data_IF_987307473054
#
_entry.id   IF_987307473054
#
_cell.length_a   1.000
_cell.length_b   1.000
_cell.length_c   1.000
_cell.angle_alpha   90.00
_cell.angle_beta   90.00
_cell.angle_gamma   90.00
#
_symmetry.space_group_name_H-M   'P 1'
#
loop_
_entity.id
_entity.type
_entity.pdbx_description
1 polymer ?
#
# COMPACT_ATOMS: atom_id res chain seq x y z
N UNK A 1 25.37 1.10 -18.25
CA UNK A 1 23.66 -0.34 -18.06
C UNK A 1 22.94 0.49 -17.17
N UNK A 2 21.49 0.93 -17.79
CA UNK A 2 20.56 1.71 -17.28
C UNK A 2 19.48 0.35 -16.93
N UNK A 3 19.52 -0.06 -15.57
CA UNK A 3 18.93 -0.73 -15.15
C UNK A 3 17.69 -0.44 -14.76
N UNK A 4 16.06 -0.84 -15.38
CA UNK A 4 15.05 -0.35 -14.32
C UNK A 4 14.20 -1.59 -13.69
N UNK A 5 13.67 -1.10 -12.47
CA UNK A 5 12.77 -2.18 -11.79
C UNK A 5 11.70 -1.20 -11.89
N UNK A 6 11.37 -1.81 -13.25
CA UNK A 6 9.65 -2.11 -13.54
C UNK A 6 8.56 -2.53 -12.66
N UNK A 7 8.94 -2.80 -10.79
CA UNK A 7 8.30 -3.14 -10.33
C UNK A 7 6.69 -2.63 -10.38
N UNK A 8 6.00 -1.41 -10.37
CA UNK A 8 5.20 -0.94 -10.13
C UNK A 8 4.47 -0.44 -11.57
N UNK A 9 5.45 0.12 -12.24
CA UNK A 9 4.38 0.72 -13.76
C UNK A 9 5.00 -0.18 -14.82
N UNK A 10 5.17 -1.41 -15.06
CA UNK A 10 5.01 -2.41 -15.68
C UNK A 10 3.56 -3.14 -16.14
N UNK A 11 2.77 -3.31 -14.67
CA UNK A 11 1.28 -3.86 -15.64
C UNK A 11 0.34 -2.73 -16.02
N UNK A 12 1.00 -0.98 -16.28
CA UNK A 12 0.24 0.03 -16.92
C UNK A 12 0.85 0.24 -17.93
N UNK A 13 1.93 0.42 -18.54
CA UNK A 13 3.01 1.27 -19.25
C UNK A 13 3.32 0.34 -20.34
N UNK A 14 3.55 1.17 -21.36
CA UNK A 14 4.25 0.15 -22.72
C UNK A 14 5.88 -0.02 -22.38
N UNK A 15 6.37 -1.07 -22.41
CA UNK A 15 7.80 -1.15 -21.94
C UNK A 15 8.55 -1.58 -23.37
N UNK A 16 9.34 -0.35 -22.99
CA UNK A 16 10.52 -0.20 -24.38
C UNK A 16 11.55 -0.20 -24.18
N UNK A 17 12.59 -1.10 -24.61
CA UNK A 17 13.86 -1.70 -23.89
C UNK A 17 14.80 -0.11 -24.57
N UNK A 18 14.42 -0.45 -25.68
CA UNK A 18 15.49 0.89 -26.64
C UNK A 18 16.92 0.59 -26.64
N UNK A 19 17.43 -0.82 -26.25
CA UNK A 19 19.21 -0.66 -25.77
C UNK A 19 20.16 0.22 -26.89
N UNK A 20 21.08 1.16 -26.53
CA UNK A 20 21.80 1.92 -27.39
C UNK A 20 21.16 3.31 -27.58
N UNK A 21 20.13 3.46 -27.10
CA UNK A 21 19.58 4.86 -26.95
C UNK A 21 20.28 5.58 -26.17
N UNK A 22 20.06 6.98 -25.53
CA UNK A 22 20.76 7.63 -24.14
C UNK A 22 19.46 7.91 -23.35
N UNK A 23 18.35 7.51 -23.47
CA UNK A 23 16.99 7.46 -22.67
C UNK A 23 16.65 5.56 -22.58
N UNK A 24 17.68 4.96 -23.23
CA UNK A 24 17.04 3.15 -23.09
C UNK A 24 17.50 2.34 -22.27
N UNK A 25 17.03 1.10 -21.91
CA UNK A 25 17.47 0.83 -21.11
C UNK A 25 18.45 -0.85 -21.47
N UNK A 26 18.99 -1.06 -20.63
CA UNK A 26 20.31 -2.29 -21.01
C UNK A 26 19.31 -3.38 -20.35
N UNK A 27 19.01 -3.22 -19.15
CA UNK A 27 17.85 -4.44 -19.18
C UNK A 27 16.37 -4.18 -17.77
N UNK A 28 15.75 -5.01 -17.65
CA UNK A 28 14.37 -4.57 -17.25
C UNK A 28 14.13 -6.02 -16.55
N UNK A 29 13.79 -5.90 -14.75
CA UNK A 29 13.23 -6.84 -14.43
C UNK A 29 11.42 -6.36 -14.06
N UNK A 30 11.06 -7.19 -14.00
CA UNK A 30 9.55 -6.90 -14.03
C UNK A 30 8.99 -8.45 -13.30
N UNK A 31 7.92 -8.18 -12.59
CA UNK A 31 7.10 -9.01 -11.69
C UNK A 31 5.80 -9.73 -11.68
N UNK A 32 5.32 -10.31 -12.73
CA UNK A 32 4.08 -10.47 -13.20
C UNK A 32 3.10 -10.52 -12.67
N UNK A 33 3.50 -11.03 -11.10
CA UNK A 33 2.45 -11.01 -9.89
C UNK A 33 1.95 -9.93 -9.71
N UNK A 34 2.33 -8.46 -10.27
CA UNK A 34 1.43 -7.58 -10.02
C UNK A 34 0.39 -6.72 -11.43
N UNK A 35 0.24 -7.96 -12.81
CA UNK A 35 -0.35 -7.54 -13.68
C UNK A 35 -1.71 -8.56 -13.52
N UNK A 36 -2.88 -8.01 -13.65
CA UNK A 36 -3.92 -8.56 -14.04
C UNK A 36 -3.91 -9.83 -14.10
N UNK A 37 -4.10 -10.74 -13.60
CA UNK A 37 -4.02 -12.26 -13.86
C UNK A 37 -2.65 -13.07 -13.71
N UNK A 38 -1.71 -12.10 -13.15
CA UNK A 38 -0.27 -12.26 -13.15
C UNK A 38 -0.03 -13.41 -11.84
N UNK A 39 -0.81 -13.97 -10.43
CA UNK A 39 -0.36 -14.08 -9.33
C UNK A 39 -0.11 -15.79 -9.66
N UNK A 40 1.21 -16.05 -9.06
CA UNK A 40 1.97 -16.92 -9.20
C UNK A 40 2.73 -17.29 -10.56
N UNK A 41 3.01 -16.09 -11.61
CA UNK A 41 3.94 -15.97 -12.17
C UNK A 41 5.53 -16.05 -11.87
N UNK A 42 6.41 -16.43 -12.69
CA UNK A 42 8.02 -16.25 -12.22
C UNK A 42 8.35 -14.67 -12.58
N UNK A 43 9.35 -14.28 -11.62
CA UNK A 43 10.09 -13.07 -12.66
C UNK A 43 10.36 -12.67 -13.91
N UNK A 44 10.75 -11.67 -14.07
CA UNK A 44 10.91 -11.56 -15.44
C UNK A 44 12.43 -10.58 -15.50
N UNK A 45 13.39 -11.64 -15.76
CA UNK A 45 14.39 -10.67 -16.55
C UNK A 45 14.70 -10.31 -18.00
N UNK A 46 14.90 -8.70 -18.59
CA UNK A 46 15.23 -9.31 -20.11
C UNK A 46 16.18 -8.41 -20.31
N UNK A 47 17.63 -8.73 -20.81
CA UNK A 47 18.41 -7.92 -20.77
C UNK A 47 19.53 -7.85 -22.33
N UNK A 48 20.42 -6.85 -22.36
CA UNK A 48 20.70 -6.71 -23.74
C UNK A 48 21.98 -7.75 -23.46
N UNK A 49 22.04 -8.61 -24.65
CA UNK A 49 22.80 -9.75 -24.09
C UNK A 49 24.35 -9.73 -24.20
N UNK A 50 24.64 -8.06 -24.34
CA UNK A 50 26.20 -7.64 -24.67
C UNK A 50 26.59 -8.03 -22.96
N UNK A 51 25.32 -7.75 -22.33
CA UNK A 51 25.78 -7.45 -20.47
C UNK A 51 25.98 -8.87 -19.94
N UNK A 52 25.44 -10.00 -20.69
CA UNK A 52 25.79 -11.34 -20.36
C UNK A 52 26.94 -11.45 -20.21
N UNK A 53 28.02 -11.45 -19.09
CA UNK A 53 29.38 -11.52 -19.22
C UNK A 53 29.73 -12.96 -18.56
N UNK A 54 28.92 -13.72 -18.17
CA UNK A 54 29.04 -15.04 -17.36
C UNK A 54 29.06 -16.02 -18.73
N UNK A 55 29.30 -15.94 -19.54
CA UNK A 55 29.25 -17.36 -20.55
C UNK A 55 30.60 -17.99 -20.37
N UNK A 56 31.79 -17.32 -20.18
CA UNK A 56 33.02 -18.54 -19.89
C UNK A 56 32.82 -19.02 -18.17
N UNK A 57 31.72 -18.41 -17.51
CA UNK A 57 31.71 -18.94 -15.99
C UNK A 57 30.45 -19.93 -16.07
N UNK A 58 30.74 -20.50 -14.80
CA UNK A 58 29.55 -21.13 -14.31
C UNK A 58 27.83 -20.12 -14.19
N UNK A 59 26.81 -20.81 -14.61
CA UNK A 59 25.77 -19.48 -14.30
C UNK A 59 25.34 -19.36 -13.01
N UNK A 60 24.43 -18.30 -12.71
CA UNK A 60 24.01 -17.67 -11.38
C UNK A 60 23.63 -19.04 -10.67
N UNK A 61 22.65 -19.76 -10.97
CA UNK A 61 21.76 -20.98 -10.83
C UNK A 61 22.04 -22.37 -11.27
N UNK A 62 22.99 -23.03 -10.85
CA UNK A 62 23.33 -24.37 -11.60
C UNK A 62 22.25 -25.40 -11.26
N UNK A 63 22.11 -26.43 -12.15
CA UNK A 63 20.93 -27.50 -12.02
C UNK A 63 21.05 -28.12 -13.12
N UNK A 64 20.29 -29.05 -13.32
CA UNK A 64 19.66 -29.76 -14.21
C UNK A 64 19.13 -29.29 -15.64
N UNK A 65 19.35 -29.21 -16.38
CA UNK A 65 18.77 -28.53 -17.96
C UNK A 65 19.86 -27.21 -18.16
N UNK A 66 21.01 -26.55 -17.06
CA UNK A 66 21.64 -25.81 -17.56
C UNK A 66 23.45 -26.13 -18.02
N UNK A 67 23.37 -27.36 -18.59
CA UNK A 67 24.70 -28.22 -18.63
C UNK A 67 24.62 -29.72 -19.75
N UNK A 68 25.17 -29.58 -20.73
CA UNK A 68 25.16 -30.38 -22.17
C UNK A 68 25.92 -31.62 -21.25
N UNK A 69 26.95 -31.10 -20.65
CA UNK A 69 28.03 -32.46 -19.88
C UNK A 69 28.62 -32.09 -18.31
N UNK A 70 28.86 -33.17 -17.47
CA UNK A 70 28.88 -32.64 -16.22
C UNK A 70 30.23 -34.22 -16.19
N UNK A 71 31.35 -33.79 -15.11
CA UNK A 71 31.92 -34.89 -15.17
C UNK A 71 32.05 -34.91 -13.65
N UNK A 72 32.83 -35.92 -13.08
CA UNK A 72 33.25 -36.47 -11.60
C UNK A 72 34.39 -35.63 -11.03
N UNK A 73 34.75 -35.16 -12.02
CA UNK A 73 36.57 -34.92 -11.58
C UNK A 73 37.00 -33.14 -11.61
N UNK A 74 36.88 -32.89 -12.44
CA UNK A 74 37.11 -31.29 -12.48
C UNK A 74 36.08 -30.19 -12.88
N UNK A 75 35.72 -29.43 -11.87
CA UNK A 75 34.64 -28.45 -12.40
C UNK A 75 34.85 -27.74 -13.46
N UNK A 76 36.20 -27.42 -14.46
CA UNK A 76 36.36 -26.95 -15.83
C UNK A 76 36.00 -27.43 -16.58
N UNK A 77 35.75 -28.55 -16.65
CA UNK A 77 35.61 -29.62 -17.93
C UNK A 77 34.09 -29.90 -18.11
N UNK A 78 33.19 -29.14 -16.89
CA UNK A 78 31.37 -28.74 -17.37
C UNK A 78 31.39 -28.13 -18.58
N UNK A 79 30.62 -28.69 -19.16
CA UNK A 79 30.11 -27.87 -20.34
C UNK A 79 28.83 -27.46 -19.89
N UNK A 80 28.37 -26.32 -20.13
CA UNK A 80 26.95 -25.34 -19.45
C UNK A 80 26.73 -25.12 -21.17
N UNK A 81 25.29 -25.11 -21.07
CA UNK A 81 24.56 -24.75 -22.57
C UNK A 81 24.82 -23.31 -23.10
N UNK A 82 24.76 -23.34 -24.02
CA UNK A 82 25.23 -21.71 -24.77
C UNK A 82 24.19 -20.81 -24.90
N UNK A 83 22.67 -21.48 -25.28
CA UNK A 83 21.78 -20.26 -25.02
C UNK A 83 21.14 -19.78 -23.61
N UNK A 84 21.74 -18.70 -23.69
CA UNK A 84 21.49 -17.55 -22.13
C UNK A 84 20.25 -17.90 -20.92
N UNK A 85 19.36 -17.98 -22.00
CA UNK A 85 17.78 -18.46 -21.35
C UNK A 85 17.61 -19.62 -20.92
N UNK A 86 18.18 -20.93 -21.09
CA UNK A 86 18.34 -22.02 -20.82
C UNK A 86 19.60 -22.29 -19.63
N UNK A 87 20.78 -21.63 -19.99
CA UNK A 87 21.64 -21.66 -19.09
C UNK A 87 21.40 -20.81 -17.38
N UNK A 88 20.36 -20.26 -17.45
CA UNK A 88 20.15 -19.56 -16.54
C UNK A 88 19.02 -20.48 -15.85
N UNK A 89 18.54 -21.17 -16.10
CA UNK A 89 16.99 -21.24 -15.55
C UNK A 89 17.75 -23.19 -14.83
N UNK A 90 18.25 -23.17 -14.22
CA UNK A 90 18.24 -24.20 -13.27
C UNK A 90 16.86 -24.80 -12.97
N UNK A 91 16.94 -26.06 -13.67
CA UNK A 91 16.19 -27.15 -12.74
C UNK A 91 14.50 -27.45 -13.58
N UNK A 92 13.53 -28.24 -13.58
CA UNK A 92 12.61 -27.77 -14.02
C UNK A 92 12.23 -26.02 -14.27
N UNK A 93 11.32 -26.14 -15.49
CA UNK A 93 11.20 -24.62 -15.46
C UNK A 93 10.02 -24.44 -15.28
N UNK A 94 9.32 -23.21 -14.65
CA UNK A 94 8.14 -23.01 -14.10
C UNK A 94 7.22 -22.59 -15.45
N UNK A 95 6.93 -23.83 -16.14
CA UNK A 95 6.21 -23.92 -17.23
C UNK A 95 4.32 -23.25 -17.01
N UNK A 96 3.80 -23.51 -15.59
CA UNK A 96 2.31 -23.53 -16.03
C UNK A 96 2.73 -21.38 -15.44
N UNK A 97 3.78 -21.72 -14.33
CA UNK A 97 3.97 -20.38 -14.46
C UNK A 97 4.55 -19.27 -15.09
N UNK A 98 5.17 -19.37 -16.52
CA UNK A 98 5.33 -18.58 -17.28
C UNK A 98 4.17 -18.71 -18.48
N UNK A 99 3.35 -19.59 -18.84
CA UNK A 99 2.00 -19.61 -19.22
C UNK A 99 1.14 -18.34 -18.59
N UNK A 100 0.99 -18.47 -17.37
CA UNK A 100 0.45 -17.15 -16.69
C UNK A 100 0.98 -16.10 -16.83
N UNK A 101 2.43 -15.97 -16.83
CA UNK A 101 2.96 -14.84 -16.98
C UNK A 101 2.60 -13.80 -18.73
N UNK A 102 2.65 -15.26 -19.14
CA UNK A 102 2.55 -14.85 -20.91
C UNK A 102 0.81 -14.54 -21.08
N UNK A 103 -0.02 -14.63 -20.54
CA UNK A 103 -1.29 -14.55 -20.70
C UNK A 103 -1.77 -13.09 -19.52
N UNK A 104 -0.99 -12.63 -18.46
CA UNK A 104 -1.12 -11.28 -18.22
C UNK A 104 -0.76 -10.54 -18.58
N UNK A 105 0.49 -10.51 -19.81
CA UNK A 105 0.48 -9.95 -20.51
C UNK A 105 -0.22 -9.43 -21.39
N UNK A 106 -1.12 -10.37 -22.42
CA UNK A 106 -1.60 -10.67 -23.12
C UNK A 106 -3.26 -9.80 -23.13
N UNK A 107 -3.85 -9.74 -21.22
CA UNK A 107 -4.74 -9.33 -20.75
C UNK A 107 -4.41 -7.64 -21.15
N UNK A 108 -3.38 -7.39 -20.94
CA UNK A 108 -2.81 -5.49 -20.89
C UNK A 108 -2.69 -5.63 -22.31
N UNK A 109 -2.24 -6.53 -23.45
CA UNK A 109 -2.26 -5.48 -24.34
C UNK A 109 -3.62 -5.92 -25.04
N UNK A 110 -4.23 -6.44 -24.93
CA UNK A 110 -5.89 -6.47 -24.92
C UNK A 110 -6.51 -5.21 -24.80
N UNK A 111 -6.81 -5.05 -23.39
CA UNK A 111 -7.00 -3.97 -22.90
C UNK A 111 -6.63 -2.50 -23.90
N UNK A 112 -4.91 -2.25 -23.80
CA UNK A 112 -4.50 -1.26 -24.84
C UNK A 112 -3.95 0.11 -23.92
N UNK A 113 -2.76 0.21 -23.79
CA UNK A 113 -2.14 1.02 -22.94
C UNK A 113 -2.53 2.66 -23.15
N UNK A 114 -3.17 3.22 -23.69
CA UNK A 114 -4.08 4.14 -23.65
C UNK A 114 -5.32 3.76 -23.20
N UNK A 115 -6.48 3.28 -23.00
CA UNK A 115 -7.46 3.13 -22.43
C UNK A 115 -6.66 2.84 -20.61
N UNK A 116 -6.15 2.45 -20.12
CA UNK A 116 -5.49 1.70 -18.86
C UNK A 116 -5.06 3.61 -18.74
N UNK A 117 -4.46 3.95 -19.73
CA UNK A 117 -3.65 5.21 -19.08
C UNK A 117 -4.68 6.28 -18.58
N UNK A 118 -5.70 6.13 -19.99
CA UNK A 118 -7.06 6.93 -19.47
C UNK A 118 -7.86 6.93 -18.61
N UNK A 119 -7.95 5.61 -18.19
CA UNK A 119 -8.82 5.60 -16.87
C UNK A 119 -7.91 5.39 -15.59
N UNK A 120 -6.46 5.64 -15.54
CA UNK A 120 -6.12 5.74 -14.38
C UNK A 120 -6.09 7.07 -13.75
N UNK A 121 -5.70 7.72 -15.03
CA UNK A 121 -5.68 9.44 -15.18
C UNK A 121 -7.06 10.02 -15.01
N UNK A 122 -7.91 9.57 -15.18
CA UNK A 122 -9.18 9.58 -14.95
C UNK A 122 -9.37 9.52 -13.14
N UNK A 123 -9.02 8.19 -12.60
CA UNK A 123 -9.41 7.96 -11.34
C UNK A 123 -8.26 9.23 -9.95
N UNK A 124 -7.11 9.02 -10.89
CA UNK A 124 -6.46 9.90 -9.79
C UNK A 124 -6.25 11.71 -10.18
N UNK A 125 -6.69 11.79 -11.14
CA UNK A 125 -6.71 13.57 -11.01
C UNK A 125 -8.58 13.75 -10.75
N UNK A 126 -9.34 12.92 -10.29
CA UNK A 126 -10.88 12.89 -9.67
C UNK A 126 -10.38 12.88 -8.02
N UNK A 127 -10.17 11.85 -7.95
CA UNK A 127 -8.91 11.93 -6.45
C UNK A 127 -8.41 12.98 -5.89
N UNK A 128 -7.43 13.42 -6.11
CA UNK A 128 -7.00 14.69 -5.84
C UNK A 128 -7.89 15.68 -5.98
N UNK A 129 -8.21 16.01 -6.99
CA UNK A 129 -9.36 17.17 -6.74
C UNK A 129 -10.28 17.36 -5.59
N UNK A 130 -11.17 15.94 -5.22
CA UNK A 130 -12.17 15.43 -4.20
C UNK A 130 -11.26 16.15 -2.76
N UNK A 131 -10.01 15.04 -2.61
CA UNK A 131 -9.72 14.65 -1.23
C UNK A 131 -8.29 16.31 -1.19
N UNK A 132 -8.21 16.98 -2.12
CA UNK A 132 -6.90 18.42 -1.98
C UNK A 132 -7.76 19.44 -0.64
N UNK A 133 -9.63 19.49 -1.05
CA UNK A 133 -10.30 20.04 -0.19
C UNK A 133 -10.27 20.22 0.98
N UNK A 134 -10.06 18.87 1.62
CA UNK A 134 -10.07 18.46 2.68
C UNK A 134 -9.04 18.98 3.82
N UNK A 135 -9.50 19.81 4.82
CA UNK A 135 -8.05 20.47 5.50
C UNK A 135 -7.66 18.81 6.56
N UNK A 136 -8.61 17.71 6.81
CA UNK A 136 -7.91 17.15 7.42
C UNK A 136 -6.96 15.68 6.76
N UNK A 137 -7.08 16.05 5.71
CA UNK A 137 -6.24 15.12 4.82
C UNK A 137 -5.22 15.64 4.25
N UNK A 138 -4.03 15.40 3.95
CA UNK A 138 -2.81 15.52 2.97
C UNK A 138 -2.39 14.82 2.44
N UNK A 139 -2.15 14.70 1.23
CA UNK A 139 -1.84 13.75 -0.22
C UNK A 139 -0.38 14.27 -0.33
N UNK A 140 0.23 12.92 -0.13
CA UNK A 140 2.09 12.70 -0.34
C UNK A 140 1.99 12.76 -1.64
N UNK A 141 3.43 13.34 -1.88
CA UNK A 141 4.35 13.37 -3.24
C UNK A 141 3.82 14.67 -4.09
N UNK A 142 4.54 14.53 -5.10
CA UNK A 142 3.57 15.97 -6.22
C UNK A 142 2.72 15.64 -6.64
N UNK A 143 1.79 16.82 -6.65
CA UNK A 143 0.80 16.56 -7.20
C UNK A 143 0.44 17.59 -8.67
N UNK A 144 1.43 18.24 -8.82
CA UNK A 144 1.51 18.24 -10.28
C UNK A 144 1.91 17.32 -11.49
N UNK A 145 3.09 16.53 -10.93
CA UNK A 145 3.09 16.04 -11.92
C UNK A 145 2.25 14.88 -12.41
N UNK A 146 2.33 14.21 -13.97
CA UNK A 146 1.60 12.94 -13.98
C UNK A 146 1.68 11.58 -13.21
N UNK A 147 1.01 11.23 -12.34
CA UNK A 147 1.18 10.02 -11.78
C UNK A 147 0.04 8.55 -11.59
N UNK A 148 0.72 8.03 -11.59
CA UNK A 148 0.03 6.55 -11.50
C UNK A 148 -1.33 6.14 -10.74
N UNK A 149 -2.48 5.71 -10.82
CA UNK A 149 -3.84 5.79 -9.80
C UNK A 149 -3.63 5.09 -8.57
N UNK A 150 -2.30 5.81 -7.76
CA UNK A 150 -1.59 4.88 -6.19
C UNK A 150 -1.81 6.73 -5.37
N UNK A 151 -2.62 6.52 -4.32
CA UNK A 151 -2.96 8.04 -3.71
C UNK A 151 -1.84 7.44 -2.76
N UNK A 152 -1.11 8.42 -2.24
CA UNK A 152 -0.81 7.78 -0.53
C UNK A 152 -0.83 9.24 0.25
N UNK A 153 -1.60 8.97 1.31
CA UNK A 153 -2.33 10.01 1.99
C UNK A 153 -1.93 10.11 3.61
N UNK A 154 -2.59 11.02 4.52
CA UNK A 154 -2.18 11.51 5.62
C UNK A 154 -3.20 11.62 6.39
N UNK A 155 -3.76 11.40 7.52
CA UNK A 155 -5.23 11.85 8.04
C UNK A 155 -4.81 12.43 9.74
N UNK A 156 -5.27 14.21 10.18
CA UNK A 156 -4.86 14.73 10.83
C UNK A 156 -6.09 14.36 11.95
N UNK A 157 -5.88 14.30 12.97
CA UNK A 157 -6.74 14.31 14.15
C UNK A 157 -7.17 15.92 14.24
N UNK A 158 -8.36 15.85 15.18
CA UNK A 158 -8.71 17.27 14.90
C UNK A 158 -8.56 18.23 16.81
N UNK A 159 -8.49 19.15 16.84
CA UNK A 159 -8.28 19.67 18.74
C UNK A 159 -9.15 20.23 18.96
N UNK A 160 -9.58 20.85 19.88
CA UNK A 160 -10.73 21.95 20.70
C UNK A 160 -9.56 22.71 21.64
N UNK A 161 -8.44 22.62 21.80
CA UNK A 161 -7.49 23.53 22.32
C UNK A 161 -6.63 24.17 21.53
N UNK A 162 -7.20 25.51 22.64
CA UNK A 162 -5.86 27.23 21.59
C UNK A 162 -4.35 26.54 21.94
N UNK A 163 -4.15 25.76 23.04
CA UNK A 163 -2.79 25.52 22.92
C UNK A 163 -2.02 25.12 21.56
N UNK A 164 -1.50 26.03 21.25
CA UNK A 164 0.00 25.55 20.36
C UNK A 164 1.77 25.37 20.96
N UNK A 165 1.47 23.69 20.64
CA UNK A 165 2.46 23.15 20.36
C UNK A 165 1.94 22.02 19.83
N UNK A 166 1.19 22.27 18.65
CA UNK A 166 1.09 20.57 17.28
C UNK A 166 2.32 20.97 16.23
N UNK A 167 3.08 19.58 16.34
CA UNK A 167 4.41 19.27 15.63
C UNK A 167 3.57 19.82 14.57
N UNK A 168 3.19 20.50 13.51
CA UNK A 168 2.87 20.76 12.16
C UNK A 168 4.02 21.37 11.11
N UNK A 169 3.65 20.80 9.84
CA UNK A 169 4.24 21.43 8.86
C UNK A 169 4.38 23.37 8.92
N UNK A 170 5.56 24.16 9.39
CA UNK A 170 5.65 25.63 9.65
C UNK A 170 4.98 26.44 8.58
N UNK A 171 5.02 25.91 7.75
CA UNK A 171 4.44 26.55 6.40
C UNK A 171 2.76 26.53 6.32
N UNK A 172 1.85 25.53 6.97
CA UNK A 172 0.91 25.29 6.75
C UNK A 172 -0.03 26.29 8.08
N UNK A 173 0.72 26.74 8.94
CA UNK A 173 -0.10 28.04 9.84
C UNK A 173 -1.16 28.97 9.73
N UNK A 174 -0.95 29.38 7.97
CA UNK A 174 -1.93 30.37 7.64
C UNK A 174 -2.71 29.82 6.46
N UNK A 175 -3.86 29.02 7.15
CA UNK A 175 -5.01 29.42 6.54
C UNK A 175 -5.78 28.39 7.48
N UNK A 176 -6.87 29.09 8.45
CA UNK A 176 -8.57 28.84 8.31
C UNK A 176 -8.57 28.77 10.28
N UNK A 177 -9.95 29.66 10.33
CA UNK A 177 -10.41 29.28 11.46
C UNK A 177 -11.64 28.13 12.27
N UNK A 178 -11.15 27.23 11.07
CA UNK A 178 -12.14 25.92 11.76
C UNK A 178 -10.81 25.06 12.34
N UNK A 179 -11.46 24.65 13.61
CA UNK A 179 -10.68 23.17 14.87
C UNK A 179 -9.10 22.96 14.24
N UNK A 180 -7.84 23.75 14.83
CA UNK A 180 -6.56 23.21 14.47
C UNK A 180 -6.10 21.55 14.58
N UNK A 181 -5.63 21.43 13.53
CA UNK A 181 -5.13 20.27 13.06
C UNK A 181 -4.03 19.92 14.33
N UNK A 182 -4.36 18.66 14.72
CA UNK A 182 -4.04 17.84 15.85
C UNK A 182 -2.99 17.06 15.51
N UNK A 183 -2.57 15.89 16.12
CA UNK A 183 -1.43 14.75 15.88
C UNK A 183 -2.27 13.96 14.55
N UNK A 184 -1.31 13.37 13.95
CA UNK A 184 -1.97 12.19 12.64
C UNK A 184 -2.06 11.26 13.43
N UNK A 185 -3.11 10.67 12.50
CA UNK A 185 -3.63 9.06 12.65
C UNK A 185 -2.59 8.34 11.90
N UNK A 186 -2.22 6.96 12.71
CA UNK A 186 -1.38 6.66 12.16
C UNK A 186 -1.79 5.70 10.75
N UNK A 187 -0.53 5.64 9.81
CA UNK A 187 -0.85 4.55 8.69
C UNK A 187 -1.75 3.29 8.70
N UNK A 188 -1.41 2.58 9.34
CA UNK A 188 -1.87 1.03 9.85
C UNK A 188 -3.51 1.34 10.36
N UNK A 189 -3.36 2.43 11.51
CA UNK A 189 -4.53 2.61 12.04
C UNK A 189 -6.18 3.10 11.20
N UNK A 190 -5.36 4.02 10.41
CA UNK A 190 -6.39 4.13 9.04
C UNK A 190 -6.78 3.11 8.17
N UNK A 191 -6.05 2.24 7.54
CA UNK A 191 -5.85 1.43 7.21
C UNK A 191 -6.63 0.31 8.00
N UNK A 192 -6.42 -0.19 9.09
CA UNK A 192 -7.18 -0.66 9.90
C UNK A 192 -8.97 -0.72 9.68
N UNK A 193 -9.19 1.15 10.05
CA UNK A 193 -10.54 1.73 9.95
C UNK A 193 -11.56 1.01 8.41
N UNK A 194 -10.58 1.50 7.68
CA UNK A 194 -10.96 1.25 6.83
C UNK A 194 -11.46 0.01 5.69
N UNK A 195 -11.06 -1.35 6.14
CA UNK A 195 -10.76 -2.88 6.58
C UNK A 195 -12.02 -3.14 6.99
N UNK A 196 -12.11 -2.46 8.58
CA UNK A 196 -13.42 -3.08 9.38
C UNK A 196 -14.42 -2.42 9.53
N UNK A 197 -14.42 -1.24 8.73
CA UNK A 197 -15.59 -0.78 8.53
C UNK A 197 -16.49 -0.33 7.33
N UNK A 198 -15.82 -0.40 5.84
CA UNK A 198 -15.83 -0.52 5.02
C UNK A 198 -15.45 -2.18 4.14
N UNK A 199 -14.47 -2.52 4.53
CA UNK A 199 -14.44 -3.93 3.79
C UNK A 199 -13.24 -3.47 2.87
N UNK A 200 -12.76 -2.17 2.68
CA UNK A 200 -11.47 -1.73 2.11
C UNK A 200 -10.10 -1.83 2.05
N UNK A 201 -9.31 -3.04 2.18
CA UNK A 201 -7.64 -3.11 1.62
C UNK A 201 -7.06 -2.11 1.28
N UNK A 202 -6.40 -1.32 2.33
CA UNK A 202 -5.70 -0.27 2.43
C UNK A 202 -4.35 -1.00 3.05
N UNK A 203 -3.17 -0.03 2.95
CA UNK A 203 -1.88 -0.84 3.12
C UNK A 203 -1.42 1.15 3.95
N UNK A 204 -0.76 0.69 5.37
CA UNK A 204 -0.46 1.29 6.31
C UNK A 204 1.11 1.02 6.74
N UNK A 205 2.12 1.93 6.38
CA UNK A 205 3.03 2.33 6.70
C UNK A 205 4.44 3.24 5.52
N UNK A 206 5.72 2.88 5.53
CA UNK A 206 6.62 3.62 4.89
C UNK A 206 6.69 2.85 3.27
N UNK A 207 5.87 1.93 2.86
CA UNK A 207 5.73 1.31 1.53
C UNK A 207 7.01 0.79 1.00
N UNK A 208 8.13 0.32 2.19
CA UNK A 208 9.09 0.04 1.52
C UNK A 208 10.36 0.92 1.09
N UNK A 209 9.91 2.23 1.59
CA UNK A 209 10.46 3.52 1.12
C UNK A 209 10.80 3.98 2.11
N UNK A 210 11.50 3.86 3.24
CA UNK A 210 12.10 4.36 4.47
C UNK A 210 12.28 5.73 4.07
N UNK A 211 13.68 6.05 3.55
CA UNK A 211 14.46 7.25 3.49
C UNK A 211 13.06 8.16 2.97
N UNK A 212 12.49 8.01 1.82
CA UNK A 212 11.80 9.10 1.11
C UNK A 212 10.51 9.07 2.23
N UNK A 213 10.16 8.23 3.46
CA UNK A 213 9.12 8.61 4.25
C UNK A 213 9.62 10.02 5.26
N UNK A 214 11.05 9.65 5.62
CA UNK A 214 11.99 10.51 6.38
C UNK A 214 11.67 11.92 6.01
N UNK A 215 11.76 12.07 4.96
CA UNK A 215 11.70 13.49 3.54
C UNK A 215 9.99 13.96 3.71
N UNK A 216 9.25 13.04 3.11
CA UNK A 216 7.79 13.18 3.44
C UNK A 216 7.23 13.77 4.64
N UNK A 217 7.73 13.08 5.75
CA UNK A 217 7.00 13.53 7.05
C UNK A 217 7.92 14.53 8.06
N UNK A 218 8.93 14.72 7.36
CA UNK A 218 10.02 15.87 8.04
C UNK A 218 11.39 15.28 9.16
N UNK A 219 11.02 14.13 9.48
CA UNK A 219 12.15 13.53 10.36
C UNK A 219 13.33 14.02 9.88
N UNK A 220 13.85 14.50 10.77
CA UNK A 220 15.48 15.24 11.47
C UNK A 220 16.15 14.05 11.53
N UNK A 221 17.44 14.19 11.69
CA UNK A 221 18.71 13.27 12.18
C UNK A 221 18.34 12.65 13.76
N UNK A 222 17.77 13.44 14.70
CA UNK A 222 17.59 13.21 15.60
C UNK A 222 16.96 12.04 16.18
N UNK A 223 15.33 12.58 15.69
CA UNK A 223 14.20 11.87 15.69
C UNK A 223 14.47 10.60 14.68
N UNK A 224 15.27 10.49 13.90
CA UNK A 224 15.58 9.42 12.91
C UNK A 224 15.94 8.12 13.79
N UNK A 225 17.19 8.84 14.81
CA UNK A 225 17.97 8.07 16.07
C UNK A 225 17.25 7.52 17.02
N UNK A 226 16.41 8.24 17.07
CA UNK A 226 15.30 8.20 18.59
C UNK A 226 14.23 6.76 18.14
N UNK A 227 13.60 7.06 16.51
CA UNK A 227 12.97 5.54 16.39
C UNK A 227 13.87 4.66 16.11
N UNK A 228 15.14 4.71 15.77
CA UNK A 228 15.80 3.80 15.46
C UNK A 228 16.35 2.96 17.38
N UNK A 229 16.60 3.76 18.02
CA UNK A 229 16.64 3.26 19.24
C UNK A 229 15.55 2.48 20.15
N UNK A 230 14.46 2.82 19.85
CA UNK A 230 13.01 2.38 20.03
C UNK A 230 12.60 1.08 19.85
N UNK A 231 12.90 1.25 18.09
CA UNK A 231 12.56 -0.36 17.84
C UNK A 231 13.53 -0.99 18.13
N UNK A 232 14.96 -0.71 18.75
CA UNK A 232 16.10 -2.19 18.73
C UNK A 232 15.71 -2.46 20.40
N UNK A 233 14.83 -1.53 21.13
CA UNK A 233 14.04 -1.81 22.23
C UNK A 233 12.98 -2.70 22.02
N UNK A 234 12.50 -3.21 20.95
CA UNK A 234 11.49 -4.00 20.58
C UNK A 234 10.16 -3.10 20.02
N UNK A 235 10.25 -1.90 20.50
CA UNK A 235 8.86 -1.42 20.07
C UNK A 235 8.58 -0.80 18.36
N UNK A 236 8.29 -2.02 17.77
CA UNK A 236 8.35 -1.47 16.59
C UNK A 236 7.43 -0.79 15.64
N UNK A 237 6.11 -0.87 16.83
CA UNK A 237 5.03 0.43 16.33
C UNK A 237 5.11 1.81 16.35
N UNK A 238 6.24 2.40 16.74
CA UNK A 238 6.74 3.65 17.08
C UNK A 238 7.11 3.99 15.19
N UNK A 239 7.06 3.33 14.54
CA UNK A 239 7.09 3.76 12.67
C UNK A 239 6.53 4.46 12.51
N UNK A 240 7.00 5.45 12.21
CA UNK A 240 6.04 6.37 11.15
C UNK A 240 5.34 5.91 9.85
N UNK A 241 4.45 6.60 8.91
CA UNK A 241 3.69 5.89 7.65
C UNK A 241 2.80 6.81 7.33
N UNK A 242 1.93 6.43 6.21
CA UNK A 242 0.93 7.10 5.76
C UNK A 242 0.04 5.70 5.09
N UNK A 243 -1.02 6.24 4.89
CA UNK A 243 -1.93 5.06 4.32
C UNK A 243 -1.94 5.34 2.55
N UNK A 244 -2.09 4.22 2.19
CA UNK A 244 -1.90 4.24 0.50
C UNK A 244 -2.96 2.75 0.25
N UNK A 245 -3.63 3.64 -0.89
CA UNK A 245 -4.89 3.02 -1.82
C UNK A 245 -4.53 2.80 -3.16
N UNK A 246 -4.90 1.94 -3.98
CA UNK A 246 -4.46 2.18 -5.31
C UNK A 246 -6.21 1.79 -6.25
N UNK A 247 -6.04 2.53 -7.04
CA UNK A 247 -7.13 2.49 -7.95
C UNK A 247 -6.99 2.12 -9.76
N UNK A 248 -6.94 0.63 -9.74
CA UNK A 248 -6.25 -0.33 -10.96
C UNK A 248 -7.84 -0.16 -11.47
N UNK A 249 -7.28 0.33 -13.33
CA UNK A 249 -7.94 0.48 -14.29
C UNK A 249 -9.19 -0.33 -14.65
N UNK A 250 -9.30 -1.26 -14.05
CA UNK A 250 -10.59 -2.50 -14.09
C UNK A 250 -11.29 -2.04 -12.74
N UNK A 251 -11.13 -1.19 -12.23
CA UNK A 251 -12.39 -1.12 -10.80
C UNK A 251 -13.20 0.11 -11.65
N UNK A 252 -14.57 -0.29 -11.04
CA UNK A 252 -16.03 0.49 -11.33
C UNK A 252 -15.95 1.63 -10.58
N UNK A 253 -16.62 2.30 -11.53
CA UNK A 253 -16.29 4.11 -10.87
C UNK A 253 -17.40 4.23 -9.70
N UNK A 254 -18.59 3.19 -9.30
CA UNK A 254 -19.11 3.28 -7.51
C UNK A 254 -18.05 2.94 -6.33
N UNK A 255 -17.47 1.73 -6.84
CA UNK A 255 -16.26 1.11 -6.07
C UNK A 255 -15.46 2.35 -5.73
N UNK A 256 -14.75 3.26 -6.39
CA UNK A 256 -14.28 4.26 -6.21
C UNK A 256 -14.83 5.58 -5.80
N UNK A 257 -16.11 5.65 -5.91
CA UNK A 257 -16.72 6.64 -5.13
C UNK A 257 -16.60 6.64 -3.77
N UNK A 258 -17.34 5.15 -3.42
CA UNK A 258 -16.98 4.47 -1.90
C UNK A 258 -15.95 4.60 -1.62
N UNK A 259 -14.61 4.34 -1.69
CA UNK A 259 -13.42 4.67 -1.39
C UNK A 259 -13.14 6.19 -0.93
N UNK A 260 -13.29 6.93 -2.04
CA UNK A 260 -13.23 8.42 -1.85
C UNK A 260 -14.04 8.85 -0.26
N UNK A 261 -15.59 8.09 -0.36
CA UNK A 261 -16.58 8.33 1.15
C UNK A 261 -15.91 7.90 1.90
N UNK A 262 -15.33 6.87 2.20
CA UNK A 262 -14.97 6.17 3.17
C UNK A 262 -13.75 6.83 3.59
N UNK A 263 -12.83 7.48 2.73
CA UNK A 263 -11.90 8.34 3.10
C UNK A 263 -11.99 9.47 4.02
N UNK A 264 -12.82 10.15 3.51
CA UNK A 264 -13.41 11.61 3.60
C UNK A 264 -14.18 11.00 5.21
N UNK A 265 -14.65 10.51 5.16
CA UNK A 265 -15.48 9.65 6.47
C UNK A 265 -14.34 9.57 7.74
N UNK A 266 -13.30 8.82 7.37
CA UNK A 266 -12.61 8.74 8.56
C UNK A 266 -11.69 9.86 8.54
N UNK A 267 -11.80 10.64 7.85
CA UNK A 267 -11.09 12.32 8.12
C UNK A 267 -12.05 12.87 8.85
N UNK A 268 -12.95 12.89 9.01
CA UNK A 268 -13.95 13.86 10.06
C UNK A 268 -14.52 12.51 11.60
N UNK A 269 -14.48 11.62 11.03
CA UNK A 269 -14.89 10.31 12.28
C UNK A 269 -14.02 9.40 12.74
N UNK A 270 -12.82 9.54 12.17
CA UNK A 270 -11.49 8.41 12.61
C UNK A 270 -10.90 8.78 13.66
N UNK A 271 -10.40 9.94 14.32
CA UNK A 271 -10.19 9.80 15.53
C UNK A 271 -11.06 9.48 17.13
N UNK A 272 -12.62 9.58 16.22
CA UNK A 272 -13.23 9.12 17.45
C UNK A 272 -13.48 7.31 18.11
N UNK A 273 -13.12 6.47 16.99
CA UNK A 273 -12.58 5.12 17.04
C UNK A 273 -11.32 4.98 17.72
N UNK A 274 -10.56 6.11 17.99
CA UNK A 274 -9.52 5.67 19.09
C UNK A 274 -9.58 4.47 20.44
N UNK A 275 -10.90 4.88 20.94
CA UNK A 275 -11.25 4.15 22.37
C UNK A 275 -11.56 2.68 22.11
N UNK A 276 -12.33 2.63 21.19
CA UNK A 276 -12.78 1.20 20.48
C UNK A 276 -11.36 0.27 19.47
N UNK A 277 -10.16 0.95 19.81
CA UNK A 277 -8.67 0.39 19.01
C UNK A 277 -7.91 -0.02 20.26
N UNK A 278 -7.35 -1.05 20.59
CA UNK A 278 -5.96 -1.70 21.02
C UNK A 278 -4.71 -1.00 20.20
N UNK A 279 -3.88 -0.89 20.49
CA UNK A 279 -2.43 -0.38 19.51
C UNK A 279 -1.86 -1.03 20.40
N UNK A 280 -1.00 -2.09 19.54
CA UNK A 280 0.19 -2.40 19.56
C UNK A 280 1.61 -2.07 20.14
N UNK A 281 2.38 -2.00 20.43
CA UNK A 281 3.24 -1.04 20.27
C UNK A 281 4.56 -1.57 20.02
N UNK A 282 4.59 -3.34 20.15
CA UNK A 282 5.74 -4.15 19.80
C UNK A 282 6.01 -4.28 18.39
N UNK A 283 4.90 -4.60 17.84
CA UNK A 283 4.58 -4.71 16.53
C UNK A 283 3.60 -3.61 15.91
N UNK A 284 2.95 -2.72 16.17
CA UNK A 284 2.72 -1.71 15.36
C UNK A 284 1.26 -1.74 14.94
N UNK A 285 0.18 -2.94 15.20
CA UNK A 285 -0.95 -3.18 14.81
C UNK A 285 -1.78 -2.87 16.05
N UNK A 286 -3.37 -2.45 15.00
CA UNK A 286 -4.20 -2.09 15.42
C UNK A 286 -5.30 -3.13 15.66
N UNK A 287 -6.25 -3.42 16.92
CA UNK A 287 -6.95 -4.52 16.91
C UNK A 287 -8.14 -3.96 17.54
N UNK A 288 -9.79 -3.95 17.37
CA UNK A 288 -10.72 -4.03 17.28
C UNK A 288 -10.97 -4.45 18.76
N UNK A 289 -11.65 -3.66 19.56
CA UNK A 289 -12.07 -3.93 21.05
C UNK A 289 -13.54 -4.93 20.70
N UNK A 290 -13.66 -5.76 20.48
CA UNK A 290 -14.53 -6.37 19.77
C UNK A 290 -15.96 -6.59 20.81
N UNK A 291 -15.33 -6.71 22.07
CA UNK A 291 -16.33 -6.20 23.40
C UNK A 291 -16.51 -5.35 24.01
N UNK A 292 -15.85 -4.05 23.87
CA UNK A 292 -16.14 -2.80 23.79
C UNK A 292 -17.79 -2.21 23.05
N UNK A 293 -16.95 -2.90 21.67
CA UNK A 293 -18.37 -2.15 20.68
C UNK A 293 -19.54 -2.96 20.98
N UNK A 294 -19.57 -4.34 21.42
CA UNK A 294 -20.70 -5.36 21.29
C UNK A 294 -21.68 -4.83 22.40
N UNK A 295 -20.63 -4.22 23.69
CA UNK A 295 -21.18 -3.50 24.99
C UNK A 295 -21.90 -2.09 24.55
N UNK A 296 -21.38 -1.25 23.66
CA UNK A 296 -21.78 0.07 22.99
C UNK A 296 -23.01 -0.10 22.83
N UNK A 297 -23.45 -1.04 21.80
CA UNK A 297 -24.11 -1.69 20.44
C UNK A 297 -25.51 -1.96 21.58
N UNK A 298 -24.91 -2.95 22.49
CA UNK A 298 -26.56 -3.51 23.41
C UNK A 298 -26.69 -2.13 24.23
N UNK A 299 -26.25 -1.48 24.97
CA UNK A 299 -26.11 -0.04 25.88
C UNK A 299 -27.44 0.93 24.80
N UNK A 300 -27.17 0.75 23.56
CA UNK A 300 -28.05 1.60 22.64
C UNK A 300 -28.80 0.78 21.67
N UNK A 301 -29.43 -0.48 22.14
CA UNK A 301 -30.55 -0.91 21.98
C UNK A 301 -30.16 -1.56 20.21
N UNK A 302 -29.23 -1.29 19.32
CA UNK A 302 -28.77 -1.63 18.71
C UNK A 302 -28.37 -3.74 18.23
N UNK A 303 -29.70 -3.32 17.55
CA UNK A 303 -28.98 -5.30 17.36
C UNK A 303 -28.18 -5.14 16.07
N UNK A 304 -26.94 -4.92 15.79
CA UNK A 304 -26.23 -5.00 14.93
C UNK A 304 -25.21 -5.91 14.99
N UNK A 305 -25.30 -7.19 14.22
CA UNK A 305 -24.16 -8.22 13.96
C UNK A 305 -23.29 -7.00 13.10
N UNK A 306 -21.87 -6.80 13.37
CA UNK A 306 -20.57 -6.55 12.55
C UNK A 306 -20.68 -7.77 12.01
N UNK A 307 -20.95 -8.03 10.66
CA UNK A 307 -20.47 -9.27 10.41
C UNK A 307 -18.84 -9.74 9.83
N UNK A 308 -18.37 -9.61 11.24
CA UNK A 308 -16.56 -10.75 11.21
C UNK A 308 -17.11 -12.39 11.09
N UNK A 309 -18.30 -12.53 10.15
CA UNK A 309 -18.39 -13.70 9.50
C UNK A 309 -17.18 -14.24 8.37
N UNK A 310 -15.96 -14.80 8.76
CA UNK A 310 -15.57 -15.22 7.75
C UNK A 310 -16.45 -16.45 6.55
N UNK A 311 -17.09 -15.95 5.62
CA UNK A 311 -17.90 -16.33 4.76
C UNK A 311 -17.09 -17.67 4.22
N UNK A 312 -17.09 -18.84 5.20
CA UNK A 312 -17.12 -19.92 4.31
C UNK A 312 -18.15 -20.58 3.28
N UNK A 313 -18.58 -19.22 2.57
CA UNK A 313 -19.66 -20.02 1.38
C UNK A 313 -18.87 -19.47 0.26
N UNK A 314 -19.02 -20.40 -0.98
CA UNK A 314 -18.66 -20.07 -2.42
C UNK A 314 -18.94 -18.59 -2.43
N UNK A 315 -18.12 -17.74 -3.05
CA UNK A 315 -17.94 -16.47 -3.32
C UNK A 315 -19.01 -16.69 -4.84
N UNK A 316 -20.28 -16.40 -4.46
CA UNK A 316 -21.40 -15.90 -5.58
C UNK A 316 -21.32 -14.55 -5.60
N UNK A 317 -20.67 -14.13 -6.67
CA UNK A 317 -20.61 -12.65 -7.36
C UNK A 317 -22.35 -11.64 -6.81
N UNK A 318 -22.02 -10.96 -5.89
CA UNK A 318 -23.04 -10.23 -5.65
C UNK A 318 -23.46 -9.06 -6.99
N UNK A 319 -24.92 -9.12 -7.24
CA UNK A 319 -25.16 -8.20 -8.47
C UNK A 319 -25.18 -6.60 -7.93
N UNK A 320 -24.74 -5.69 -8.89
CA UNK A 320 -24.19 -4.34 -9.06
C UNK A 320 -25.32 -3.49 -8.04
N UNK A 321 -26.67 -3.71 -7.95
CA UNK A 321 -27.55 -3.52 -6.73
C UNK A 321 -27.38 -3.72 -5.52
N UNK A 322 -26.96 -5.09 -5.25
CA UNK A 322 -26.89 -5.65 -4.12
C UNK A 322 -25.36 -5.02 -3.38
N UNK A 323 -24.59 -4.99 -4.16
CA UNK A 323 -23.20 -4.32 -3.71
C UNK A 323 -23.34 -2.98 -2.94
N UNK A 324 -24.16 -1.62 -4.14
CA UNK A 324 -24.20 -0.55 -3.66
C UNK A 324 -25.52 -0.44 -2.87
N UNK A 325 -26.41 -1.01 -2.01
CA UNK A 325 -26.71 -1.21 -1.01
C UNK A 325 -26.51 -1.62 0.41
N UNK A 326 -25.62 -2.48 -0.47
CA UNK A 326 -24.41 -3.45 0.78
C UNK A 326 -22.99 -1.80 1.26
N UNK A 327 -22.55 -1.31 0.23
CA UNK A 327 -21.63 -0.19 0.55
C UNK A 327 -22.61 1.10 1.13
N UNK A 328 -23.96 1.23 0.95
CA UNK A 328 -24.92 2.15 2.25
C UNK A 328 -24.72 1.77 3.40
N UNK A 329 -24.89 0.45 3.14
CA UNK A 329 -25.05 -0.14 4.74
C UNK A 329 -23.95 0.36 5.65
N UNK A 330 -22.89 -0.34 5.24
CA UNK A 330 -21.58 -0.18 6.09
C UNK A 330 -21.42 1.89 6.24
N UNK A 331 -21.36 2.32 5.22
CA UNK A 331 -21.75 3.96 5.85
C UNK A 331 -22.71 4.04 6.66
N UNK A 332 -23.45 3.65 6.45
CA UNK A 332 -24.87 4.53 7.44
C UNK A 332 -24.30 3.65 9.23
N UNK A 333 -24.18 2.47 9.17
CA UNK A 333 -23.65 2.18 10.18
C UNK A 333 -22.51 2.62 11.15
N UNK A 334 -21.04 2.88 10.18
CA UNK A 334 -19.91 3.83 10.83
C UNK A 334 -20.65 4.85 10.91
N UNK A 335 -21.52 6.09 10.90
CA UNK A 335 -21.87 6.81 11.02
C UNK A 335 -22.79 6.89 12.34
N UNK A 336 -23.51 5.98 12.58
CA UNK A 336 -24.07 5.33 14.10
C UNK A 336 -22.75 4.67 14.76
N UNK A 337 -22.46 4.32 14.61
CA UNK A 337 -21.21 4.02 15.55
C UNK A 337 -20.47 4.91 16.04
N UNK A 338 -19.85 6.25 14.91
CA UNK A 338 -19.46 7.31 15.31
C UNK A 338 -20.58 8.50 15.66
N UNK A 339 -21.38 8.63 15.94
CA UNK A 339 -22.20 9.82 17.11
C UNK A 339 -22.26 9.32 18.11
N UNK A 340 -21.92 7.73 18.40
CA UNK A 340 -22.10 7.29 19.86
C UNK A 340 -20.66 7.45 20.00
N UNK A 341 -19.87 7.90 19.52
CA UNK A 341 -18.28 8.23 20.36
C UNK A 341 -18.34 9.66 20.14
N UNK A 342 -17.23 9.78 21.36
CA UNK A 342 -16.69 10.97 21.61
C UNK A 342 -16.07 12.01 20.62
N UNK A 343 -16.66 12.98 19.91
CA UNK A 343 -15.93 13.78 19.31
C UNK A 343 -14.48 13.99 19.34
N UNK A 344 -13.78 14.27 20.70
CA UNK A 344 -12.26 14.42 21.20
C UNK A 344 -12.15 13.06 22.08
N UNK A 345 -11.53 11.89 22.09
CA UNK A 345 -11.22 11.11 22.89
C UNK A 345 -9.77 11.63 23.51
N UNK A 346 -9.75 11.19 24.84
CA UNK A 346 -8.44 11.31 25.50
C UNK A 346 -7.62 10.40 24.83
N UNK A 347 -6.53 11.00 25.26
CA UNK A 347 -4.89 10.35 24.42
C UNK A 347 -5.17 9.00 25.29
N UNK A 348 -4.99 7.86 24.67
CA UNK A 348 -5.01 6.46 25.21
C UNK A 348 -3.69 6.43 26.35
N UNK A 349 -3.77 5.42 27.07
CA UNK A 349 -2.99 5.49 28.19
C UNK A 349 -1.56 4.18 27.24
N UNK A 350 -0.40 4.55 27.09
CA UNK A 350 0.12 3.59 26.63
C UNK A 350 0.98 2.42 27.46
N UNK A 351 0.81 1.24 27.42
CA UNK A 351 1.63 0.53 28.55
C UNK A 351 3.06 -0.12 27.58
N UNK A 352 3.90 0.53 27.85
CA UNK A 352 4.90 0.66 27.85
C UNK A 352 6.00 2.01 28.33
N UNK A 353 7.56 1.27 28.41
CA UNK A 353 8.76 2.57 28.78
C UNK A 353 9.04 3.64 27.41
N UNK A 354 8.14 3.71 26.54
CA UNK A 354 7.81 4.50 25.67
C UNK A 354 7.91 5.95 25.93
N UNK A 355 8.60 6.92 25.66
CA UNK A 355 8.33 8.24 25.80
C UNK A 355 6.62 8.82 24.76
N UNK A 356 5.93 9.11 24.99
CA UNK A 356 4.94 9.30 24.12
C UNK A 356 5.63 10.41 23.29
N UNK A 357 6.47 11.13 22.97
CA UNK A 357 7.24 12.31 22.12
C UNK A 357 7.61 11.91 21.04
N UNK A 358 7.59 10.47 20.87
CA UNK A 358 8.47 10.05 19.94
C UNK A 358 7.09 9.37 18.90
N UNK A 359 6.32 9.11 19.28
CA UNK A 359 4.82 8.91 18.51
C UNK A 359 4.47 9.98 17.57
N UNK A 360 5.09 10.25 16.20
CA UNK A 360 4.24 11.66 15.41
C UNK A 360 3.03 11.37 15.05
N UNK A 361 2.16 10.10 15.75
CA UNK A 361 0.64 10.16 15.62
C UNK A 361 -0.21 10.12 17.18
N UNK A 362 -1.14 9.99 16.57
CA UNK A 362 -2.32 9.63 18.35
C UNK A 362 -2.59 8.45 18.50
N UNK A 363 -2.38 8.22 19.75
CA UNK A 363 -2.89 6.50 20.09
C UNK A 363 -4.09 6.98 21.20
#
# INVERSE_FOLDING_TARGET
>A
MVLILTLISGPYVEIKMRSGQSDGYDAVFLSPHKFLGGPDSPGLLLMNKALYRLRSSPPSTCGGGTVDYVNGFDEKDTVYMEKIEERENGGTPPIIQTVRAALAFWVKEYIGYKEIEKREQHYINKALKRLESNPNIEILGNLSTKRQAILSFIIYSTTNSSSSHGWGIKWLRERNLWSKRGKLLHGPFVATLLSDLFGIQARGGCACAGPYGHQLLNINKSQSLAIRSTIQEGYVGVKPGWTRVSFPYYMDCEEFEFILTAIEFVAIYGQRFLPLYSFNLRNGSWRMKTDQLEALMKKNNCNFQITVEETNSESKALGVKQTSKLRKSYLDKAKYIASLLPKFPSEGILHGNVNPSILYFRV
#
